data_IF_884785562867
#
_entry.id   IF_884785562867
#
_cell.length_a   1.000
_cell.length_b   1.000
_cell.length_c   1.000
_cell.angle_alpha   90.00
_cell.angle_beta   90.00
_cell.angle_gamma   90.00
#
_symmetry.space_group_name_H-M   'P 1'
#
loop_
_entity.id
_entity.type
_entity.pdbx_description
1 polymer ?
#
# COMPACT_ATOMS: atom_id res chain seq x y z
N UNK A 1 59.72 -25.57 36.05
CA UNK A 1 58.98 -25.54 37.00
C UNK A 1 57.46 -25.46 36.08
N UNK A 2 56.91 -26.71 36.01
CA UNK A 2 56.22 -27.83 36.34
C UNK A 2 54.66 -27.32 36.29
N UNK A 3 53.94 -28.66 35.57
CA UNK A 3 52.73 -28.03 35.12
C UNK A 3 52.04 -28.46 36.68
N UNK A 4 50.80 -28.23 37.24
CA UNK A 4 49.44 -28.76 37.42
C UNK A 4 48.15 -28.56 37.56
N UNK A 5 47.47 -29.79 36.69
CA UNK A 5 46.17 -30.04 36.09
C UNK A 5 45.44 -30.13 37.67
N UNK A 6 44.13 -29.40 37.82
CA UNK A 6 43.23 -30.09 38.34
C UNK A 6 41.78 -30.04 37.80
N UNK A 7 41.07 -31.22 37.55
CA UNK A 7 40.24 -31.54 36.83
C UNK A 7 39.09 -31.83 38.55
N UNK A 8 38.00 -31.14 38.63
CA UNK A 8 36.84 -32.03 39.06
C UNK A 8 35.94 -31.64 38.30
N UNK A 9 35.50 -32.86 38.28
CA UNK A 9 33.95 -33.02 37.08
C UNK A 9 33.02 -33.21 38.37
N UNK A 10 31.87 -32.39 38.03
CA UNK A 10 30.52 -33.09 38.71
C UNK A 10 29.26 -32.50 38.02
N UNK A 11 28.53 -33.53 37.93
CA UNK A 11 26.92 -33.60 36.93
C UNK A 11 26.12 -32.46 38.09
N UNK A 12 25.67 -31.75 37.23
CA UNK A 12 24.15 -31.05 37.42
C UNK A 12 23.13 -31.34 36.31
N UNK A 13 22.53 -32.21 35.94
CA UNK A 13 21.46 -32.48 35.01
C UNK A 13 19.92 -31.68 35.73
N UNK A 14 20.12 -30.47 35.58
CA UNK A 14 18.73 -29.58 35.54
C UNK A 14 17.46 -29.72 34.24
N UNK A 15 16.57 -30.74 34.83
CA UNK A 15 15.33 -31.08 34.53
C UNK A 15 14.42 -30.27 33.46
N UNK A 16 14.15 -30.40 32.67
CA UNK A 16 13.27 -28.89 32.17
C UNK A 16 11.53 -29.29 32.45
N UNK A 17 11.18 -28.67 33.94
CA UNK A 17 10.30 -28.66 34.28
C UNK A 17 9.73 -27.34 33.71
N UNK A 18 8.84 -27.50 32.79
CA UNK A 18 7.72 -26.53 31.89
C UNK A 18 6.56 -26.79 31.45
N UNK A 19 5.77 -28.09 31.53
CA UNK A 19 4.87 -28.10 30.88
C UNK A 19 3.74 -26.80 30.81
N UNK A 20 3.98 -25.91 29.90
CA UNK A 20 3.11 -24.87 29.70
C UNK A 20 1.79 -25.17 29.72
N UNK A 21 0.38 -24.32 30.38
CA UNK A 21 -0.55 -24.61 30.32
C UNK A 21 -1.06 -24.34 29.13
N UNK A 22 -1.41 -25.44 28.51
CA UNK A 22 -1.87 -25.11 26.94
C UNK A 22 -3.41 -24.65 27.42
N UNK A 23 -3.67 -23.16 27.14
CA UNK A 23 -5.00 -22.50 26.86
C UNK A 23 -6.01 -23.34 26.09
N UNK A 24 -6.84 -24.40 26.17
CA UNK A 24 -7.64 -24.56 25.86
C UNK A 24 -8.56 -23.35 25.68
N UNK A 25 -8.89 -22.74 23.93
CA UNK A 25 -10.00 -22.23 23.35
C UNK A 25 -10.92 -22.80 23.97
N UNK A 26 -11.87 -22.14 24.42
CA UNK A 26 -13.31 -22.14 24.58
C UNK A 26 -14.21 -23.31 23.80
N UNK A 27 -14.99 -24.06 23.99
CA UNK A 27 -15.66 -24.84 22.75
C UNK A 27 -16.57 -23.52 21.68
N UNK A 28 -16.77 -24.14 21.03
CA UNK A 28 -17.57 -23.23 20.01
C UNK A 28 -19.47 -22.92 20.53
N UNK A 29 -19.52 -22.01 20.46
CA UNK A 29 -21.23 -22.08 20.81
C UNK A 29 -22.30 -22.83 20.27
N UNK A 30 -22.82 -23.87 20.90
CA UNK A 30 -23.63 -24.92 20.09
C UNK A 30 -24.67 -24.04 19.49
N UNK A 31 -25.32 -23.30 19.29
CA UNK A 31 -26.31 -22.86 19.15
C UNK A 31 -25.77 -21.75 17.32
N UNK A 32 -26.01 -22.28 16.47
CA UNK A 32 -26.20 -21.93 14.98
C UNK A 32 -26.73 -20.26 14.59
N UNK A 33 -27.74 -20.55 15.60
CA UNK A 33 -28.82 -20.03 14.66
C UNK A 33 -28.91 -18.33 15.08
N UNK A 34 -27.56 -17.37 15.69
CA UNK A 34 -27.14 -16.67 15.95
C UNK A 34 -26.00 -15.31 15.23
N UNK A 35 -25.32 -16.54 14.70
CA UNK A 35 -24.44 -15.95 13.41
C UNK A 35 -25.11 -14.97 12.91
N UNK A 36 -25.57 -13.33 13.08
CA UNK A 36 -25.76 -12.78 12.51
C UNK A 36 -24.60 -11.83 11.77
N UNK A 37 -24.56 -11.97 10.71
CA UNK A 37 -23.09 -11.82 10.01
C UNK A 37 -22.95 -10.18 10.31
N UNK A 38 -21.86 -10.10 11.14
CA UNK A 38 -20.93 -9.30 11.51
C UNK A 38 -20.38 -8.74 10.37
N UNK A 39 -20.67 -7.63 9.92
CA UNK A 39 -19.93 -6.69 8.43
C UNK A 39 -19.05 -6.58 8.75
N UNK A 40 -18.21 -7.39 7.90
CA UNK A 40 -16.87 -7.73 7.99
C UNK A 40 -15.86 -6.09 8.00
N UNK A 41 -15.48 -5.62 8.75
CA UNK A 41 -14.78 -4.07 8.42
C UNK A 41 -14.27 -3.92 7.25
N UNK A 42 -14.59 -2.40 6.45
CA UNK A 42 -13.90 -2.39 5.33
C UNK A 42 -12.58 -2.46 4.60
N UNK A 43 -12.28 -3.73 3.95
CA UNK A 43 -11.20 -4.10 3.97
C UNK A 43 -9.94 -2.73 3.28
N UNK A 44 -8.86 -2.67 4.08
CA UNK A 44 -8.42 -1.36 3.43
C UNK A 44 -7.94 -1.65 1.98
N UNK A 45 -8.47 -1.29 0.93
CA UNK A 45 -7.84 -1.47 -0.41
C UNK A 45 -6.71 -0.88 -0.66
N UNK A 46 -6.11 -2.01 -0.67
CA UNK A 46 -4.02 -1.89 -1.03
C UNK A 46 -4.18 -1.30 -2.54
N UNK A 47 -2.96 -0.68 -2.67
CA UNK A 47 -2.34 -0.45 -4.11
C UNK A 47 -0.81 -1.22 -4.08
N UNK A 48 -1.15 -1.99 -5.02
CA UNK A 48 0.14 -3.17 -5.23
C UNK A 48 0.89 -2.37 -6.16
N UNK A 49 2.38 -3.06 -6.64
CA UNK A 49 3.04 -2.66 -7.94
C UNK A 49 2.49 -3.28 -9.14
N UNK A 50 2.66 -2.69 -10.16
CA UNK A 50 1.93 -3.02 -11.22
C UNK A 50 2.44 -4.34 -11.97
N UNK A 51 3.82 -4.37 -11.78
CA UNK A 51 4.48 -4.96 -12.16
C UNK A 51 4.81 -6.82 -11.40
N UNK A 52 4.96 -6.11 -10.16
CA UNK A 52 4.95 -7.57 -9.45
C UNK A 52 4.07 -7.89 -8.38
N UNK A 53 3.10 -6.86 -8.08
CA UNK A 53 2.18 -7.46 -7.16
C UNK A 53 2.35 -7.02 -5.73
N UNK A 54 3.38 -6.67 -5.23
CA UNK A 54 4.14 -6.09 -4.04
C UNK A 54 3.32 -5.07 -3.67
N UNK A 55 2.81 -5.03 -1.93
CA UNK A 55 1.83 -3.74 -1.89
C UNK A 55 2.86 -2.48 -1.37
N UNK A 56 2.40 -1.65 -1.41
CA UNK A 56 3.45 -0.41 -1.70
C UNK A 56 2.64 0.72 -0.65
N UNK A 57 1.01 0.86 -0.86
CA UNK A 57 0.28 1.61 -0.16
C UNK A 57 -0.76 1.32 0.13
N UNK A 58 -1.55 2.01 1.05
CA UNK A 58 -3.09 2.13 1.37
C UNK A 58 -4.15 3.46 0.45
N UNK A 59 -5.17 3.20 0.22
CA UNK A 59 -6.15 4.00 -0.31
C UNK A 59 -6.13 4.92 1.06
N UNK A 60 -6.20 4.45 2.52
CA UNK A 60 -6.62 5.01 3.72
C UNK A 60 -5.56 6.46 4.11
N UNK A 61 -4.57 6.13 3.23
CA UNK A 61 -3.12 7.02 3.65
C UNK A 61 -3.24 8.04 2.54
N UNK A 62 -4.01 8.10 1.41
CA UNK A 62 -4.19 9.17 0.31
C UNK A 62 -4.24 10.37 1.29
N UNK A 63 -3.34 11.00 0.60
CA UNK A 63 -3.54 12.65 1.21
C UNK A 63 -5.24 12.98 0.49
N UNK A 64 -6.11 13.69 1.44
CA UNK A 64 -7.22 13.98 1.79
C UNK A 64 -7.34 15.58 0.67
N UNK A 65 -8.07 15.89 -0.14
CA UNK A 65 -8.74 16.65 -1.11
C UNK A 65 -8.46 18.39 -0.26
N UNK A 66 -9.16 18.35 1.49
CA UNK A 66 -9.01 19.00 2.13
C UNK A 66 -7.88 19.45 3.19
N UNK A 67 -6.64 18.31 2.92
CA UNK A 67 -5.58 19.18 3.07
C UNK A 67 -4.45 19.53 1.62
N UNK A 68 -5.10 19.43 0.86
CA UNK A 68 -4.12 20.05 -0.97
C UNK A 68 -5.05 21.27 -1.14
N UNK A 69 -4.51 22.36 -0.98
CA UNK A 69 -4.70 23.67 -1.84
C UNK A 69 -5.30 23.41 -3.08
N UNK A 70 -6.75 24.24 -3.46
CA UNK A 70 -7.43 24.18 -3.94
C UNK A 70 -6.80 24.38 -6.13
N UNK A 71 -5.81 24.98 -6.11
CA UNK A 71 -5.11 25.02 -7.04
C UNK A 71 -4.18 24.17 -7.47
N UNK A 72 -3.91 23.00 -6.36
CA UNK A 72 -2.50 22.02 -6.23
C UNK A 72 -3.15 20.69 -6.83
N UNK A 73 -4.43 20.69 -6.81
CA UNK A 73 -4.92 18.74 -6.89
C UNK A 73 -4.39 18.28 -8.47
N UNK A 74 -4.03 18.54 -9.24
CA UNK A 74 -3.65 17.78 -10.51
C UNK A 74 -2.03 17.82 -10.65
N UNK A 75 -1.79 16.44 -9.93
CA UNK A 75 0.02 15.77 -9.90
C UNK A 75 0.07 15.27 -10.97
N UNK A 76 1.17 15.06 -11.57
CA UNK A 76 2.03 14.42 -12.53
C UNK A 76 3.40 13.94 -11.71
N UNK A 77 3.33 12.89 -12.62
CA UNK A 77 5.36 12.58 -13.11
C UNK A 77 5.11 12.49 -13.99
N UNK A 78 6.30 11.00 -14.78
CA UNK A 78 7.47 10.91 -15.71
C UNK A 78 6.14 9.82 -16.65
N UNK A 79 5.34 9.30 -16.29
CA UNK A 79 4.85 8.13 -16.64
C UNK A 79 3.34 8.13 -16.63
N UNK A 80 2.91 8.75 -15.97
CA UNK A 80 1.30 9.85 -15.90
C UNK A 80 0.92 10.54 -14.56
N UNK A 81 -0.48 10.75 -14.56
CA UNK A 81 -0.98 10.60 -13.12
C UNK A 81 -0.41 10.21 -11.74
N UNK A 82 -0.47 11.35 -10.86
CA UNK A 82 0.01 10.98 -9.66
C UNK A 82 -0.72 11.18 -8.65
N UNK A 83 -0.59 10.82 -7.37
CA UNK A 83 -1.31 11.33 -5.78
C UNK A 83 -0.47 11.13 -4.50
N UNK A 84 -0.50 12.12 -3.99
CA UNK A 84 -0.06 12.24 -2.47
C UNK A 84 0.13 10.62 -1.42
N UNK A 85 0.75 10.23 -0.74
CA UNK A 85 -0.06 9.75 -0.01
C UNK A 85 0.88 9.83 1.76
N UNK A 86 0.77 9.57 2.15
CA UNK A 86 1.37 9.67 3.85
C UNK A 86 2.11 8.94 4.06
N UNK A 87 1.96 7.45 3.71
CA UNK A 87 2.90 6.29 4.17
C UNK A 87 2.90 5.19 2.83
N UNK A 88 4.02 4.91 2.84
CA UNK A 88 4.66 3.47 1.92
C UNK A 88 5.47 2.76 1.67
N UNK A 89 5.08 1.34 1.63
CA UNK A 89 5.93 0.27 2.32
C UNK A 89 6.25 -0.27 1.26
N UNK A 90 7.92 -1.68 1.68
CA UNK A 90 8.28 -2.10 0.18
C UNK A 90 8.63 -1.57 -1.03
N UNK A 91 9.55 -0.45 -0.15
CA UNK A 91 9.74 1.07 -1.40
C UNK A 91 11.36 0.90 -1.06
N UNK A 92 12.44 1.10 -1.95
CA UNK A 92 13.48 1.20 -1.67
C UNK A 92 13.78 3.08 -2.22
N UNK A 93 14.06 3.82 -1.51
CA UNK A 93 14.27 5.27 -1.64
C UNK A 93 15.88 5.53 -2.11
N UNK A 94 15.93 6.30 -3.27
CA UNK A 94 17.05 6.94 -4.13
C UNK A 94 17.96 7.72 -2.86
N UNK A 95 19.24 8.10 -2.88
CA UNK A 95 19.74 9.67 -2.30
C UNK A 95 19.03 10.58 -2.35
N UNK A 96 18.99 11.73 -1.51
CA UNK A 96 18.13 13.25 -1.93
C UNK A 96 18.93 13.93 -2.91
N UNK A 97 17.85 13.97 -3.35
CA UNK A 97 18.40 15.38 -4.89
C UNK A 97 17.92 16.14 -4.39
N UNK A 98 18.36 17.68 -4.96
CA UNK A 98 17.61 18.85 -5.26
C UNK A 98 17.37 18.99 -6.61
N UNK A 99 16.07 19.41 -6.32
CA UNK A 99 15.14 19.44 -7.97
C UNK A 99 14.46 20.74 -7.93
N UNK A 100 14.53 21.31 -9.09
CA UNK A 100 13.66 22.59 -9.34
C UNK A 100 12.62 22.36 -10.24
N UNK A 101 11.38 22.62 -9.36
CA UNK A 101 10.07 22.54 -10.56
C UNK A 101 9.47 24.08 -10.68
N UNK A 102 8.12 23.82 -10.91
CA UNK A 102 7.44 25.11 -10.93
C UNK A 102 7.00 26.11 -9.95
N UNK A 103 7.04 25.16 -9.05
CA UNK A 103 6.46 25.42 -7.55
C UNK A 103 7.73 25.92 -6.61
N UNK A 104 9.49 26.04 -7.12
CA UNK A 104 10.67 25.82 -6.43
C UNK A 104 11.08 25.03 -6.13
N UNK A 105 12.52 24.94 -5.23
CA UNK A 105 12.97 24.02 -5.30
C UNK A 105 12.55 22.83 -4.29
N UNK A 106 12.96 21.87 -4.11
CA UNK A 106 12.84 21.01 -3.23
C UNK A 106 13.92 20.01 -3.42
N UNK A 107 14.06 19.38 -2.21
CA UNK A 107 14.74 18.38 -1.61
C UNK A 107 13.78 16.81 -2.04
N UNK A 108 14.48 15.83 -2.73
CA UNK A 108 13.13 14.46 -3.15
C UNK A 108 14.31 13.31 -3.25
N UNK A 109 13.55 12.27 -3.15
CA UNK A 109 14.22 10.84 -3.34
C UNK A 109 12.94 10.14 -4.36
N UNK A 110 13.56 9.40 -5.30
CA UNK A 110 13.30 8.25 -6.19
C UNK A 110 12.76 7.01 -5.48
N UNK A 111 11.32 6.87 -5.63
CA UNK A 111 10.84 5.56 -4.90
C UNK A 111 11.08 4.64 -6.22
N UNK A 112 11.55 3.41 -5.44
CA UNK A 112 11.39 2.05 -6.50
C UNK A 112 10.85 0.99 -5.17
N UNK A 113 10.34 -0.18 -6.21
CA UNK A 113 9.36 -1.29 -5.46
C UNK A 113 10.98 -2.07 -5.02
N UNK A 114 11.08 -2.57 -3.61
CA UNK A 114 11.81 -3.14 -2.84
C UNK A 114 11.90 -4.50 -3.71
N UNK A 115 11.27 -4.95 -4.30
CA UNK A 115 11.25 -6.51 -5.22
C UNK A 115 11.15 -6.54 -6.31
N UNK A 116 11.29 -5.62 -7.20
CA UNK A 116 11.50 -6.20 -8.56
C UNK A 116 11.73 -4.32 -9.35
N UNK A 117 12.23 -3.64 -8.55
CA UNK A 117 13.14 -2.14 -8.77
C UNK A 117 12.48 -1.19 -9.83
N UNK A 118 11.04 -1.74 -9.87
CA UNK A 118 10.27 -0.78 -10.80
C UNK A 118 10.14 0.82 -10.06
N UNK A 119 10.08 1.64 -10.92
CA UNK A 119 9.95 3.35 -10.66
C UNK A 119 8.41 3.19 -9.92
N UNK A 120 8.37 3.71 -8.94
CA UNK A 120 6.69 4.17 -8.63
C UNK A 120 6.25 5.92 -8.33
N UNK A 121 7.43 7.01 -8.20
CA UNK A 121 7.54 8.19 -7.78
C UNK A 121 8.53 8.32 -7.29
N UNK A 122 7.86 9.70 -6.44
CA UNK A 122 8.85 10.68 -5.53
C UNK A 122 8.27 10.83 -4.29
N UNK A 123 9.31 10.40 -3.50
CA UNK A 123 9.27 11.31 -2.19
C UNK A 123 9.93 12.29 -1.71
N UNK A 124 9.09 13.55 -1.19
CA UNK A 124 9.11 14.94 -0.92
C UNK A 124 9.99 15.04 0.52
N UNK A 125 11.07 15.36 0.73
CA UNK A 125 12.21 15.50 1.75
C UNK A 125 11.57 16.63 2.80
N UNK A 126 11.93 17.66 1.79
CA UNK A 126 11.90 19.02 1.90
C UNK A 126 11.50 19.72 0.59
N UNK A 127 10.62 20.83 1.26
CA UNK A 127 10.02 22.04 0.46
C UNK A 127 10.67 23.46 0.75
N UNK A 128 11.46 24.03 -0.28
CA UNK A 128 12.31 24.87 0.26
C UNK A 128 11.44 26.58 0.04
N UNK A 129 10.68 26.25 -0.23
CA UNK A 129 9.39 27.72 -0.53
C UNK A 129 8.50 27.00 0.58
N UNK A 130 7.93 27.87 1.34
CA UNK A 130 7.20 27.96 2.80
C UNK A 130 5.44 27.68 2.15
N UNK A 131 5.22 28.07 0.72
CA UNK A 131 4.01 27.50 0.75
C UNK A 131 3.92 26.24 0.03
N UNK A 132 5.28 25.86 -0.01
CA UNK A 132 5.29 24.10 -0.33
C UNK A 132 5.42 22.82 0.61
N UNK A 133 4.96 23.46 2.00
CA UNK A 133 5.83 22.72 2.70
C UNK A 133 4.90 21.78 3.55
N UNK A 134 3.23 21.78 3.32
CA UNK A 134 2.42 20.52 3.40
C UNK A 134 2.68 19.62 2.21
N UNK A 135 3.70 19.88 1.55
CA UNK A 135 4.16 18.79 0.61
C UNK A 135 5.22 17.55 1.43
N UNK A 136 5.92 18.20 2.32
CA UNK A 136 6.98 17.29 2.87
C UNK A 136 6.39 16.23 3.82
N UNK A 137 7.33 15.59 3.48
CA UNK A 137 7.16 13.82 4.26
C UNK A 137 6.31 12.75 3.49
N UNK A 138 5.57 13.42 2.42
CA UNK A 138 4.93 12.74 1.38
C UNK A 138 5.33 12.03 0.56
N UNK A 139 4.84 11.15 0.00
CA UNK A 139 4.93 10.17 -1.23
C UNK A 139 4.23 10.47 -2.39
N UNK A 140 4.79 11.37 -3.22
CA UNK A 140 3.77 11.32 -4.76
C UNK A 140 4.03 10.34 -5.62
N UNK A 141 3.43 9.07 -5.76
CA UNK A 141 3.09 8.06 -6.49
C UNK A 141 2.64 7.76 -7.99
N UNK A 142 3.21 7.68 -8.28
CA UNK A 142 2.63 7.43 -9.81
C UNK A 142 1.32 6.44 -10.28
N UNK A 143 -0.08 6.86 -10.39
CA UNK A 143 -0.96 5.41 -10.40
C UNK A 143 -0.61 5.10 -12.03
N UNK A 144 -0.35 5.42 -12.92
CA UNK A 144 0.21 4.27 -13.68
C UNK A 144 0.88 3.28 -13.75
N UNK A 145 2.18 3.23 -12.79
CA UNK A 145 2.92 2.13 -11.97
C UNK A 145 2.08 1.32 -10.94
N UNK A 146 0.86 1.90 -10.90
CA UNK A 146 0.44 0.86 -9.41
C UNK A 146 -0.95 0.49 -9.62
N UNK A 147 -1.70 -0.72 -9.16
CA UNK A 147 -2.86 -0.95 -9.13
C UNK A 147 -3.79 -1.38 -8.13
N UNK A 148 -4.88 -1.01 -7.70
CA UNK A 148 -5.99 -1.56 -6.82
C UNK A 148 -5.59 -2.62 -7.04
N UNK A 149 -5.71 -3.51 -5.47
CA UNK A 149 -6.26 -4.85 -5.32
C UNK A 149 -7.33 -4.79 -4.63
N UNK A 150 -8.43 -4.80 -5.62
CA UNK A 150 -10.00 -5.51 -4.70
C UNK A 150 -9.66 -6.82 -4.42
N UNK A 151 -10.16 -6.74 -3.15
CA UNK A 151 -10.65 -7.92 -2.24
C UNK A 151 -11.57 -8.61 -2.86
N UNK A 152 -12.04 -10.11 -2.85
CA UNK A 152 -12.55 -11.20 -3.09
C UNK A 152 -13.78 -10.79 -2.93
N UNK A 153 -14.25 -9.82 -3.43
CA UNK A 153 -16.40 -9.47 -3.53
C UNK A 153 -16.59 -10.04 -4.21
N UNK A 154 -16.24 -10.11 -5.64
CA UNK A 154 -16.88 -10.30 -7.14
C UNK A 154 -16.85 -11.84 -6.71
N UNK A 155 -15.84 -12.76 -6.40
CA UNK A 155 -15.96 -14.16 -6.90
C UNK A 155 -17.40 -14.83 -5.83
N UNK A 156 -17.90 -14.39 -5.01
CA UNK A 156 -18.97 -14.81 -4.12
C UNK A 156 -20.38 -14.91 -5.06
N UNK A 157 -20.76 -13.60 -5.91
CA UNK A 157 -21.88 -13.89 -6.34
C UNK A 157 -21.93 -13.65 -7.81
N UNK A 158 -22.32 -15.59 -8.18
CA UNK A 158 -22.54 -15.70 -9.72
C UNK A 158 -24.38 -15.79 -9.82
N UNK A 159 -24.29 -14.24 -10.40
CA UNK A 159 -24.92 -13.81 -12.20
C UNK A 159 -26.59 -13.49 -11.68
N UNK A 160 -27.17 -12.59 -12.17
CA UNK A 160 -27.51 -12.89 -13.62
C UNK A 160 -27.54 -11.72 -14.52
N UNK A 161 -27.26 -11.86 -15.80
CA UNK A 161 -27.90 -10.47 -16.92
C UNK A 161 -27.99 -9.19 -16.54
N UNK A 162 -26.69 -8.58 -16.95
CA UNK A 162 -26.92 -7.17 -17.66
C UNK A 162 -26.97 -7.37 -18.72
N UNK A 163 -28.02 -6.61 -19.96
CA UNK A 163 -28.03 -6.36 -21.29
C UNK A 163 -26.67 -5.95 -21.99
N UNK A 164 -25.83 -6.79 -22.98
CA UNK A 164 -24.91 -5.71 -23.87
C UNK A 164 -25.83 -4.83 -24.67
N UNK A 165 -26.07 -3.79 -24.07
CA UNK A 165 -26.41 -3.06 -25.76
C UNK A 165 -25.59 -2.23 -26.54
N UNK A 166 -25.32 -3.02 -27.36
CA UNK A 166 -24.42 -2.63 -28.55
C UNK A 166 -25.30 -1.46 -29.27
N UNK A 167 -24.58 -0.08 -28.94
CA UNK A 167 -25.24 0.64 -30.06
C UNK A 167 -24.12 0.42 -31.31
N UNK A 168 -24.92 -0.20 -31.96
CA UNK A 168 -24.81 -0.35 -33.38
C UNK A 168 -24.78 1.36 -34.01
N UNK A 169 -23.43 1.90 -35.14
CA UNK A 169 -23.60 2.95 -35.07
C UNK A 169 -24.15 2.59 -36.74
N UNK A 170 -25.15 3.30 -37.09
CA UNK A 170 -26.03 3.18 -38.18
C UNK A 170 -25.71 4.02 -38.95
N UNK A 171 -25.66 4.50 -40.34
CA UNK A 171 -25.25 6.26 -40.90
C UNK A 171 -26.47 6.51 -42.23
N UNK A 172 -26.32 7.62 -42.60
CA UNK A 172 -27.96 8.37 -43.28
C UNK A 172 -29.23 8.12 -42.78
N UNK A 173 -30.24 8.85 -43.61
CA UNK A 173 -30.28 10.76 -44.20
C UNK A 173 -31.02 11.10 -43.39
N UNK A 174 -31.18 12.15 -43.51
CA UNK A 174 -31.10 13.16 -44.83
C UNK A 174 -31.25 14.40 -44.93
N UNK A 175 -31.04 15.75 -46.01
CA UNK A 175 -31.43 17.02 -45.84
C UNK A 175 -31.84 17.24 -47.06
N UNK A 176 -33.90 17.68 -46.75
CA UNK A 176 -34.17 18.65 -47.59
C UNK A 176 -35.48 19.35 -46.84
N UNK A 177 -36.40 20.45 -47.91
CA UNK A 177 -37.02 20.98 -47.37
C UNK A 177 -36.42 22.02 -45.88
#
# INVERSE_FOLDING_TARGET
>A
MSAQYINYASTSTLEPTGSSPRRLLPPPPKDPAKRISRPLPKIPCALTCKQCGTCITSHNVLLPDSAIPLNSRSFRGFAGKASLFTETYNVTLAKPGVQLMATGAHTMQEITCGTCSTYLGWKIVRAHESSEAWKEGHSLLELENLRLQSDLADTLNPSPNLRRTSSSSGSESDYDL
#
